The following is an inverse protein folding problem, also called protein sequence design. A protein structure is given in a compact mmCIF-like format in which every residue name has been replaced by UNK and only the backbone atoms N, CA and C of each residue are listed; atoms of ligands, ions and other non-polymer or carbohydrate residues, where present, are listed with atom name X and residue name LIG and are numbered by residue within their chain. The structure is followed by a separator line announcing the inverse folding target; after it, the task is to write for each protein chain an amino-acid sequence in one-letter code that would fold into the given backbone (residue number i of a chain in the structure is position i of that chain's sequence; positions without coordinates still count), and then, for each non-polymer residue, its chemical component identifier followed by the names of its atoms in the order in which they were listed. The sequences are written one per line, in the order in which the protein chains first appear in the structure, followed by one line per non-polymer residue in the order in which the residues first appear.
data_IF_761603366643
#
_entry.id   IF_761603366643
#
_cell.length_a   1.000
_cell.length_b   1.000
_cell.length_c   1.000
_cell.angle_alpha   90.00
_cell.angle_beta   90.00
_cell.angle_gamma   90.00
#
_symmetry.space_group_name_H-M   'P 1'
#
loop_
_entity.id
_entity.type
_entity.pdbx_description
1 polymer ?
#
# COMPACT_ATOMS: atom_id res chain seq x y z
N UNK A 1 -11.24 15.21 7.78
CA UNK A 1 -10.45 14.56 7.16
C UNK A 1 -9.20 13.13 7.32
N UNK A 2 -10.58 12.14 7.59
CA UNK A 2 -10.17 10.90 8.71
C UNK A 2 -8.96 9.93 7.64
N UNK A 3 -9.02 10.06 6.54
CA UNK A 3 -8.21 8.96 5.44
C UNK A 3 -7.10 9.53 5.17
N UNK A 4 -6.67 10.83 5.82
CA UNK A 4 -5.12 11.54 5.67
C UNK A 4 -4.44 10.74 7.31
N UNK A 5 -5.35 10.80 8.07
CA UNK A 5 -4.93 10.36 9.52
C UNK A 5 -4.69 8.55 9.50
N UNK A 6 -5.45 8.26 8.50
CA UNK A 6 -5.15 6.86 8.02
C UNK A 6 -4.09 6.84 7.94
N UNK A 7 -3.89 7.73 6.34
CA UNK A 7 -2.24 7.16 6.21
C UNK A 7 -1.59 7.54 6.79
N UNK A 8 -1.19 8.39 7.68
CA UNK A 8 0.29 8.61 8.59
C UNK A 8 0.41 7.48 9.63
N UNK A 9 -1.06 7.00 10.55
CA UNK A 9 -1.00 5.89 11.26
C UNK A 9 -0.49 4.64 10.49
N UNK A 10 -1.02 4.31 9.29
CA UNK A 10 -0.54 3.18 8.92
C UNK A 10 0.96 3.21 8.45
N UNK A 11 1.66 4.40 8.11
CA UNK A 11 3.02 4.60 8.06
C UNK A 11 3.84 4.65 9.41
N UNK A 12 3.20 4.23 10.27
CA UNK A 12 3.80 4.83 11.95
C UNK A 12 4.01 6.47 11.91
N UNK A 13 3.71 7.06 11.24
CA UNK A 13 4.25 8.42 11.57
C UNK A 13 3.46 8.85 12.40
N UNK A 14 4.14 9.61 13.16
CA UNK A 14 3.26 10.99 14.44
C UNK A 14 2.99 11.95 13.69
N UNK A 15 1.48 12.35 13.85
CA UNK A 15 1.58 14.06 13.29
C UNK A 15 1.84 14.51 14.27
N UNK A 16 3.04 15.09 14.95
CA UNK A 16 3.92 15.88 15.96
C UNK A 16 4.09 16.84 15.32
N UNK A 17 4.43 18.41 15.81
CA UNK A 17 4.65 19.44 15.24
C UNK A 17 6.09 18.81 14.12
N UNK A 18 6.93 18.52 14.27
CA UNK A 18 8.36 17.99 13.59
C UNK A 18 8.14 16.54 12.90
N UNK A 19 7.76 16.36 11.65
CA UNK A 19 7.95 15.43 10.84
C UNK A 19 9.03 15.27 10.37
N UNK A 20 10.01 14.41 10.65
CA UNK A 20 11.37 14.57 10.19
C UNK A 20 11.67 14.52 8.65
N UNK A 21 12.68 15.17 7.97
CA UNK A 21 12.96 15.54 6.47
C UNK A 21 12.16 14.06 5.52
N UNK A 22 13.26 12.98 5.80
CA UNK A 22 12.57 11.58 5.64
C UNK A 22 11.39 11.42 5.28
N UNK A 23 10.42 11.31 6.67
CA UNK A 23 8.69 11.34 6.42
C UNK A 23 7.79 12.59 5.75
N UNK A 24 8.62 13.71 5.44
CA UNK A 24 7.97 14.49 4.42
C UNK A 24 8.08 13.86 3.68
N UNK A 25 9.20 13.42 3.29
CA UNK A 25 9.51 12.97 1.51
C UNK A 25 8.66 12.01 1.03
N UNK A 26 8.52 10.72 1.93
CA UNK A 26 7.84 10.14 2.15
C UNK A 26 5.87 10.26 1.52
N UNK A 27 5.84 10.94 2.19
CA UNK A 27 4.12 11.63 2.25
C UNK A 27 3.86 11.93 1.47
N UNK A 28 4.86 13.14 0.95
CA UNK A 28 5.44 14.00 -0.25
C UNK A 28 5.08 13.07 -1.75
N UNK A 29 5.78 11.86 -1.61
CA UNK A 29 5.90 10.87 -2.46
C UNK A 29 4.53 10.37 -2.93
N UNK A 30 3.77 9.90 -1.82
CA UNK A 30 2.14 9.43 -1.72
C UNK A 30 1.22 10.28 -2.40
N UNK A 31 1.62 11.60 -1.38
CA UNK A 31 0.82 12.58 -2.13
C UNK A 31 0.86 13.26 -3.37
N UNK A 32 1.73 13.23 -3.78
CA UNK A 32 2.52 13.18 -5.61
C UNK A 32 1.78 12.47 -6.60
N UNK A 33 1.85 11.06 -6.37
CA UNK A 33 1.20 9.63 -6.76
C UNK A 33 -0.14 9.90 -7.11
N UNK A 34 -1.16 10.17 -5.51
CA UNK A 34 -2.58 10.16 -5.61
C UNK A 34 -3.16 11.35 -6.36
N UNK A 35 -2.17 12.27 -6.45
CA UNK A 35 -2.79 14.03 -6.96
C UNK A 35 -2.74 13.80 -8.60
N UNK A 36 -1.55 12.79 -9.37
CA UNK A 36 -1.59 12.49 -10.73
C UNK A 36 -3.05 11.44 -11.03
N UNK A 37 -3.60 10.67 -10.00
CA UNK A 37 -4.29 9.69 -10.50
C UNK A 37 -6.23 10.53 -10.40
N UNK A 38 -5.68 11.79 -9.16
CA UNK A 38 -6.78 11.97 -8.77
C UNK A 38 -7.01 13.78 -10.16
N UNK A 39 -6.77 13.84 -11.21
CA UNK A 39 -6.54 14.76 -11.89
C UNK A 39 -6.17 16.06 -11.21
N UNK A 40 -5.75 16.28 -10.02
CA UNK A 40 -4.70 17.52 -9.47
C UNK A 40 -5.81 17.98 -8.41
N UNK A 41 -6.77 17.30 -7.99
CA UNK A 41 -7.91 17.44 -6.57
C UNK A 41 -6.74 16.61 -5.84
N UNK A 42 -7.69 16.71 -4.52
CA UNK A 42 -6.92 16.13 -3.04
C UNK A 42 -8.64 16.39 -2.23
N UNK A 43 -9.28 16.33 -3.18
CA UNK A 43 -10.63 15.90 -2.24
C UNK A 43 -10.84 14.49 -1.95
N UNK A 44 -11.87 14.50 -0.60
CA UNK A 44 -11.79 12.71 -0.11
C UNK A 44 -12.41 11.68 -1.18
N UNK A 45 -12.94 12.21 -1.74
CA UNK A 45 -13.64 11.42 -3.32
C UNK A 45 -12.77 10.81 -4.17
N UNK A 46 -11.93 12.32 -4.44
CA UNK A 46 -10.73 11.88 -5.58
C UNK A 46 -9.61 10.92 -4.74
N UNK A 47 -9.16 11.39 -4.00
CA UNK A 47 -8.29 10.27 -2.88
C UNK A 47 -8.91 8.70 -3.12
N UNK A 48 -10.11 8.88 -2.53
CA UNK A 48 -10.25 6.92 -2.63
C UNK A 48 -10.66 6.36 -3.82
N UNK A 49 -11.22 7.40 -4.84
CA UNK A 49 -11.18 7.22 -6.44
C UNK A 49 -9.94 6.38 -6.99
N UNK A 50 -9.04 7.77 -6.70
CA UNK A 50 -7.36 7.38 -6.90
C UNK A 50 -7.14 5.72 -6.33
N UNK A 51 -7.34 5.94 -5.09
CA UNK A 51 -6.41 4.88 -4.53
C UNK A 51 -7.00 2.87 -5.03
N UNK A 52 -8.37 3.46 -5.15
CA UNK A 52 -8.91 2.51 -5.89
C UNK A 52 -8.72 1.70 -7.81
N UNK A 53 -7.90 3.24 -8.07
CA UNK A 53 -7.64 3.17 -9.61
C UNK A 53 -6.54 2.77 -9.35
N UNK A 54 -5.50 3.14 -8.31
CA UNK A 54 -4.19 2.64 -8.49
C UNK A 54 -3.95 1.45 -8.34
N UNK A 55 -5.10 0.69 -7.42
CA UNK A 55 -5.04 -0.54 -7.17
C UNK A 55 -5.16 -1.98 -7.95
N UNK A 56 -6.44 -0.88 -8.75
CA UNK A 56 -6.89 -2.03 -9.82
C UNK A 56 -5.79 -2.00 -10.96
N UNK A 57 -4.62 -0.92 -11.46
CA UNK A 57 -3.50 -0.88 -12.13
C UNK A 57 -2.52 -2.02 -11.62
N UNK A 58 -2.21 -2.16 -9.83
CA UNK A 58 -1.23 -2.91 -9.54
C UNK A 58 -1.42 -4.47 -9.44
N UNK A 59 -2.96 -4.63 -9.43
CA UNK A 59 -3.34 -5.87 -9.42
C UNK A 59 -3.90 -6.39 -10.87
N UNK A 60 -3.28 -5.37 -11.96
CA UNK A 60 -3.69 -6.04 -13.17
C UNK A 60 -5.39 -6.37 -13.35
N UNK A 61 -6.00 -5.75 -13.34
CA UNK A 61 -7.42 -5.52 -13.38
C UNK A 61 -7.79 -4.82 -14.18
N UNK A 62 -7.77 -5.73 -15.28
CA UNK A 62 -8.26 -4.97 -16.88
C UNK A 62 -9.75 -3.74 -16.52
N UNK A 63 -9.49 -3.05 -17.35
CA UNK A 63 -10.43 -1.80 -16.95
C UNK A 63 -11.16 -1.30 -18.53
N UNK A 64 -11.23 -2.25 -19.28
CA UNK A 64 -12.14 -1.55 -20.26
C UNK A 64 -13.59 -1.17 -19.88
N UNK A 65 -14.63 -0.58 -20.17
CA UNK A 65 -15.95 0.25 -19.68
C UNK A 65 -16.80 -0.94 -19.55
N UNK A 66 -16.12 -2.15 -18.23
CA UNK A 66 -16.99 -3.06 -17.69
C UNK A 66 -17.27 -3.14 -16.17
N UNK A 67 -16.50 -2.26 -15.95
CA UNK A 67 -17.13 -2.24 -14.33
C UNK A 67 -17.31 -0.62 -13.68
N UNK A 68 -19.07 -0.74 -12.77
CA UNK A 68 -19.07 0.50 -12.50
C UNK A 68 -18.06 0.56 -10.65
N UNK A 69 -17.65 1.65 -10.27
CA UNK A 69 -17.23 1.39 -9.02
C UNK A 69 -17.30 0.37 -8.13
N UNK A 70 -18.85 0.07 -7.55
CA UNK A 70 -18.66 -1.31 -6.85
C UNK A 70 -18.51 -2.12 -7.24
N UNK A 71 -18.57 -2.58 -8.79
CA UNK A 71 -17.82 -4.11 -9.35
C UNK A 71 -16.41 -4.01 -9.47
N UNK A 72 -15.76 -2.72 -9.43
CA UNK A 72 -14.45 -2.84 -9.57
C UNK A 72 -13.77 -2.97 -8.10
N UNK A 73 -14.05 -2.36 -7.09
CA UNK A 73 -14.19 -2.69 -5.59
C UNK A 73 -14.13 -4.08 -5.51
N UNK A 74 -15.08 -4.70 -5.56
CA UNK A 74 -15.42 -6.33 -5.76
C UNK A 74 -14.51 -7.06 -6.62
N UNK A 75 -13.94 -6.87 -7.39
CA UNK A 75 -12.77 -7.12 -8.00
C UNK A 75 -11.73 -7.57 -7.53
N UNK A 76 -11.27 -6.29 -7.55
CA UNK A 76 -9.97 -5.94 -6.53
C UNK A 76 -9.94 -6.79 -5.59
N UNK A 77 -10.99 -6.88 -4.69
CA UNK A 77 -11.13 -7.82 -3.31
C UNK A 77 -10.99 -9.41 -3.47
N UNK A 78 -12.00 -9.45 -4.10
CA UNK A 78 -11.57 -11.09 -4.83
C UNK A 78 -9.96 -11.52 -5.24
N UNK A 79 -9.64 -10.45 -6.51
CA UNK A 79 -7.68 -10.35 -6.42
C UNK A 79 -7.03 -10.83 -5.35
N UNK A 80 -7.17 -9.99 -4.42
CA UNK A 80 -6.83 -9.60 -3.17
C UNK A 80 -6.69 -11.12 -2.46
N UNK A 81 -8.33 -11.72 -2.35
CA UNK A 81 -8.51 -12.88 -1.73
C UNK A 81 -7.45 -14.11 -2.46
N UNK A 82 -7.71 -14.35 -3.88
CA UNK A 82 -6.83 -15.43 -3.88
C UNK A 82 -4.98 -14.95 -4.55
N UNK A 83 -4.82 -13.78 -4.29
CA UNK A 83 -3.19 -14.02 -3.86
C UNK A 83 -3.30 -14.01 -2.29
N UNK A 84 -4.21 -13.47 -1.39
CA UNK A 84 -3.51 -14.05 0.00
C UNK A 84 -3.64 -15.60 0.15
N UNK A 85 -4.31 -16.25 -0.65
CA UNK A 85 -4.49 -17.58 -0.28
C UNK A 85 -3.62 -18.65 -1.78
N UNK A 86 -3.20 -18.27 -2.24
CA UNK A 86 -2.04 -18.54 -3.03
C UNK A 86 -0.77 -19.04 -2.08
N UNK A 87 -0.49 -20.11 -2.57
CA UNK A 87 0.44 -20.93 -2.55
C UNK A 87 1.92 -19.97 -2.62
N UNK A 88 1.73 -19.38 -4.08
CA UNK A 88 3.25 -18.49 -3.97
C UNK A 88 3.21 -17.30 -3.10
N UNK A 89 2.12 -17.10 -2.49
CA UNK A 89 2.26 -15.69 -1.76
C UNK A 89 2.88 -15.97 -0.79
N UNK A 90 2.60 -17.28 0.37
CA UNK A 90 2.85 -18.10 1.39
C UNK A 90 4.54 -18.18 1.35
N UNK A 91 4.84 -18.66 0.03
CA UNK A 91 6.22 -19.14 -0.51
C UNK A 91 7.35 -17.43 -0.25
N UNK A 92 6.20 -16.61 -1.17
CA UNK A 92 7.21 -15.22 -1.14
C UNK A 92 7.26 -14.77 0.12
N UNK A 93 6.06 -14.63 1.22
CA UNK A 93 6.49 -13.67 2.83
C UNK A 93 7.08 -14.69 3.06
N UNK A 94 7.18 -16.34 3.04
CA UNK A 94 8.40 -17.00 3.88
C UNK A 94 9.73 -16.74 3.73
N UNK A 95 10.18 -16.26 2.38
CA UNK A 95 11.28 -15.78 1.61
C UNK A 95 11.59 -14.32 2.10
N UNK A 96 10.73 -13.40 2.51
CA UNK A 96 10.31 -12.02 2.56
C UNK A 96 10.93 -11.52 4.26
N UNK A 97 10.90 -12.69 4.95
CA UNK A 97 12.11 -12.32 6.49
C UNK A 97 12.86 -12.17 6.58
N UNK A 98 14.04 -12.15 5.14
CA UNK A 98 15.35 -11.80 5.26
C UNK A 98 15.28 -10.21 4.64
N UNK A 99 14.24 -9.74 4.01
CA UNK A 99 14.00 -8.39 3.84
C UNK A 99 13.36 -7.69 4.97
N UNK A 100 13.12 -8.39 5.73
CA UNK A 100 12.50 -7.48 7.05
C UNK A 100 13.45 -6.88 8.16
N UNK A 101 14.04 -8.34 8.28
CA UNK A 101 15.40 -8.23 8.88
C UNK A 101 16.44 -7.14 8.36
N UNK A 102 16.69 -6.77 7.14
CA UNK A 102 17.89 -5.89 6.92
C UNK A 102 17.57 -4.77 7.70
N UNK A 103 19.04 -3.98 8.31
CA UNK A 103 19.48 -3.20 8.82
C UNK A 103 19.35 -1.82 8.37
N UNK A 104 19.56 -1.71 6.96
CA UNK A 104 19.84 -0.58 6.08
C UNK A 104 19.34 -0.14 5.31
N UNK A 105 18.58 0.87 4.96
CA UNK A 105 18.09 1.08 3.15
C UNK A 105 18.89 0.42 1.96
N UNK A 106 20.00 0.40 2.07
CA UNK A 106 21.08 0.20 1.04
C UNK A 106 21.37 -1.64 1.27
N UNK A 107 21.15 -1.90 2.58
CA UNK A 107 20.61 -3.46 2.50
C UNK A 107 19.67 -4.07 1.66
N UNK A 108 18.54 -3.25 2.27
CA UNK A 108 17.55 -3.46 1.55
C UNK A 108 17.43 -3.60 0.01
N UNK A 109 17.49 -1.91 -0.51
CA UNK A 109 17.74 -2.13 -2.20
C UNK A 109 18.12 -2.97 -2.97
N UNK A 110 19.62 -3.73 -1.94
CA UNK A 110 20.72 -5.00 -2.46
C UNK A 110 19.39 -6.01 -2.76
N UNK A 111 18.78 -6.11 -1.49
CA UNK A 111 18.19 -7.49 -1.27
C UNK A 111 16.96 -7.37 -2.05
N UNK A 112 16.48 -6.12 -2.90
CA UNK A 112 15.23 -6.26 -3.84
C UNK A 112 15.58 -6.15 -5.03
N UNK A 113 17.31 -5.72 -5.24
CA UNK A 113 17.79 -5.81 -6.67
C UNK A 113 17.89 -7.78 -7.09
N UNK A 114 18.11 -8.05 -5.90
CA UNK A 114 18.99 -9.71 -5.81
C UNK A 114 16.89 -10.74 -5.99
N UNK A 115 16.36 -10.03 -5.77
CA UNK A 115 15.36 -10.82 -5.43
C UNK A 115 13.64 -10.05 -6.51
N UNK A 116 13.49 -11.22 -7.15
CA UNK A 116 12.01 -10.47 -7.88
C UNK A 116 10.73 -10.48 -7.49
N UNK A 117 10.66 -8.93 -6.90
CA UNK A 117 9.46 -8.63 -6.39
C UNK A 117 8.18 -8.75 -7.11
N UNK A 118 7.56 -9.53 -6.40
CA UNK A 118 5.95 -9.51 -7.30
C UNK A 118 5.01 -8.61 -6.46
N UNK A 119 4.97 -7.66 -7.25
CA UNK A 119 4.41 -6.14 -6.55
C UNK A 119 2.77 -6.54 -6.00
N UNK A 120 2.22 -7.57 -6.62
CA UNK A 120 0.87 -7.78 -6.25
C UNK A 120 1.39 -8.76 -4.87
N UNK A 121 2.24 -9.36 -4.53
CA UNK A 121 2.65 -9.54 -3.16
C UNK A 121 2.64 -9.04 -2.05
N UNK A 122 3.50 -8.17 -2.14
CA UNK A 122 3.65 -6.64 -1.36
C UNK A 122 2.47 -6.02 -0.85
N UNK A 123 1.11 -6.04 -1.90
CA UNK A 123 -0.06 -5.25 -1.36
C UNK A 123 -0.54 -5.99 -0.74
N UNK A 124 -0.61 -7.36 -0.82
CA UNK A 124 -1.25 -8.25 0.28
C UNK A 124 -0.42 -8.63 1.30
N UNK A 125 0.51 -8.18 1.31
CA UNK A 125 1.54 -8.51 2.96
C UNK A 125 0.94 -7.05 3.89
N UNK A 126 0.70 -7.75 4.93
CA UNK A 126 0.83 -7.26 6.18
C UNK A 126 -0.48 -6.27 6.33
N UNK A 127 -1.27 -6.42 5.40
CA UNK A 127 -2.44 -5.60 4.98
C UNK A 127 -3.68 -4.58 6.13
N UNK A 128 -3.14 -4.77 7.54
CA UNK A 128 -3.47 -4.18 8.63
C UNK A 128 -3.35 -2.51 8.95
N UNK A 129 -4.26 -1.79 9.13
CA UNK A 129 -4.06 -0.47 9.72
C UNK A 129 -3.73 -0.22 10.93
N UNK A 130 -3.72 -1.32 11.55
CA UNK A 130 -3.79 -1.55 13.22
C UNK A 130 -2.29 -2.21 13.86
N UNK A 131 -2.08 -2.67 12.77
CA UNK A 131 -0.08 -2.96 12.96
C UNK A 131 0.55 -1.95 14.02
N UNK A 132 0.80 -2.90 14.92
CA UNK A 132 2.03 -1.89 16.16
C UNK A 132 2.84 -2.35 15.61
N UNK A 133 3.33 -3.18 15.00
CA UNK A 133 5.06 -4.22 14.92
C UNK A 133 6.08 -2.89 14.40
N UNK A 134 6.73 -2.60 14.75
CA UNK A 134 7.60 -1.31 14.33
C UNK A 134 8.36 -1.66 12.86
N UNK A 135 8.73 -2.70 12.99
CA UNK A 135 9.47 -3.62 11.47
C UNK A 135 8.69 -3.49 10.62
N UNK A 136 7.30 -3.88 10.84
CA UNK A 136 6.17 -3.47 9.49
C UNK A 136 6.06 -2.15 9.48
N UNK A 137 6.02 -1.03 9.96
CA UNK A 137 5.73 0.24 9.80
C UNK A 137 7.19 0.76 9.09
N UNK A 138 7.86 0.24 9.75
CA UNK A 138 9.53 0.86 8.98
C UNK A 138 9.30 0.15 7.55
N UNK A 139 9.29 -1.32 7.05
CA UNK A 139 8.84 -1.67 5.71
C UNK A 139 8.09 -0.71 4.80
N UNK A 140 6.71 -0.57 5.90
CA UNK A 140 5.81 0.33 5.25
C UNK A 140 6.62 1.35 4.58
N UNK A 141 7.15 2.32 5.65
CA UNK A 141 7.84 3.74 4.88
C UNK A 141 9.14 3.49 4.02
N UNK A 142 9.74 2.29 3.89
CA UNK A 142 10.92 2.00 2.93
C UNK A 142 10.33 1.59 2.08
N UNK A 143 8.93 0.78 1.56
CA UNK A 143 8.34 0.37 0.30
C UNK A 143 7.67 1.85 -0.24
N UNK A 144 6.96 2.80 0.58
CA UNK A 144 6.60 4.01 0.40
C UNK A 144 7.80 4.94 -0.39
N UNK A 145 8.85 4.77 -0.07
CA UNK A 145 9.87 5.13 -0.98
C UNK A 145 10.42 4.67 -1.99
N UNK A 146 10.29 3.34 -2.22
CA UNK A 146 10.09 2.71 -3.71
C UNK A 146 9.34 2.70 -4.23
N UNK A 147 8.24 2.42 -4.02
CA UNK A 147 7.10 1.64 -4.70
C UNK A 147 6.23 2.54 -4.25
N UNK A 148 5.80 3.64 -4.36
CA UNK A 148 4.67 4.86 -3.80
C UNK A 148 3.43 3.90 -4.36
N UNK A 149 3.01 3.28 -5.38
CA UNK A 149 1.59 2.61 -5.97
C UNK A 149 1.67 1.47 -5.19
N UNK A 150 2.32 0.67 -4.86
CA UNK A 150 2.42 -0.18 -4.02
C UNK A 150 1.58 -0.24 -2.64
N UNK A 151 2.71 0.62 -1.76
CA UNK A 151 1.67 1.40 -0.48
C UNK A 151 0.90 1.97 -0.46
N UNK A 152 0.28 2.65 -1.32
CA UNK A 152 -1.16 3.17 -1.73
C UNK A 152 -1.80 2.16 -2.15
N UNK A 153 -2.15 0.94 -2.89
CA UNK A 153 -2.17 -0.17 -2.42
C UNK A 153 -2.77 -0.65 -1.75
N UNK A 154 -1.81 -1.18 -0.82
CA UNK A 154 -1.49 -1.73 0.58
C UNK A 154 -2.45 -1.09 1.19
N UNK A 155 -2.31 0.70 1.70
CA UNK A 155 -3.08 0.98 2.43
C UNK A 155 -4.87 0.94 1.92
N UNK A 156 -4.95 0.70 0.80
CA UNK A 156 -6.49 1.18 0.24
C UNK A 156 -6.67 -0.55 0.41
N UNK A 157 -6.41 -1.62 0.18
CA UNK A 157 -6.94 -2.84 0.78
C UNK A 157 -6.95 -2.69 2.43
N UNK A 158 -6.39 -2.18 3.32
CA UNK A 158 -6.30 -1.98 4.89
C UNK A 158 -7.37 -1.64 5.11
N UNK A 159 -7.83 -0.42 4.20
CA UNK A 159 -8.65 0.60 4.49
C UNK A 159 -9.81 -0.09 4.33
N UNK A 160 -10.03 -0.79 3.74
CA UNK A 160 -11.41 -1.81 2.84
C UNK A 160 -11.86 -2.91 4.14
N UNK A 161 -10.95 -3.88 4.09
CA UNK A 161 -10.64 -4.72 5.27
C UNK A 161 -11.11 -4.02 6.57
N UNK A 162 -10.73 -3.22 6.99
CA UNK A 162 -11.24 -2.56 8.36
C UNK A 162 -12.36 -1.79 7.96
N UNK A 163 -13.14 -1.29 7.02
CA UNK A 163 -14.41 -1.17 6.77
C UNK A 163 -15.17 -2.63 6.86
N UNK A 164 -14.33 -3.47 6.62
CA UNK A 164 -15.44 -4.74 5.87
C UNK A 164 -15.59 -5.37 7.78
N UNK A 165 -14.74 -5.31 8.53
CA UNK A 165 -14.42 -6.03 9.85
C UNK A 165 -15.34 -5.20 10.47
N UNK A 166 -15.83 -3.92 10.56
CA UNK A 166 -16.46 -3.35 11.14
C UNK A 166 -17.87 -3.36 10.66
N UNK A 167 -18.80 -3.89 9.80
CA UNK A 167 -19.91 -4.36 9.50
C UNK A 167 -20.47 -5.98 9.26
#
# INVERSE_FOLDING_TARGET
NDDLKKLYYFLGIEMKNKVSAQNKLIITRILNTLKKYAGGSLKVEDIYIAMMEITAEQLQIERGNKYKKEELLDEIIGRYEEIKDSKDFSEYISNLSSLLSSKSMVDFNRELKNNIIDGKFLIAYNADVREENEGNKRFRRLLAMTFPKITISNLFISIILERRNFN
#
